data_IF_027436669243
#
_entry.id   IF_027436669243
#
_cell.length_a   1.000
_cell.length_b   1.000
_cell.length_c   1.000
_cell.angle_alpha   90.00
_cell.angle_beta   90.00
_cell.angle_gamma   90.00
#
_symmetry.space_group_name_H-M   'P 1'
#
loop_
_entity.id
_entity.type
_entity.pdbx_description
1 polymer ?
#
# COMPACT_ATOMS: atom_id res chain seq x y z
N UNK A 1 7.92 21.93 -23.90
CA UNK A 1 8.91 21.56 -22.98
C UNK A 1 8.88 19.61 -23.61
N UNK A 2 10.02 19.42 -24.72
CA UNK A 2 10.44 18.22 -25.26
C UNK A 2 10.93 17.54 -23.68
N UNK A 3 10.30 16.24 -23.49
CA UNK A 3 11.02 15.37 -22.73
C UNK A 3 12.47 15.59 -22.12
N UNK A 4 12.53 16.22 -21.21
CA UNK A 4 13.93 16.92 -21.01
C UNK A 4 14.56 15.93 -19.84
N UNK A 5 14.65 14.88 -20.46
CA UNK A 5 15.19 13.37 -19.84
C UNK A 5 16.48 13.42 -18.94
N UNK A 6 17.06 14.69 -18.67
CA UNK A 6 17.94 14.97 -17.86
C UNK A 6 18.21 14.91 -16.09
N UNK A 7 16.63 15.51 -16.32
CA UNK A 7 15.80 16.08 -15.33
C UNK A 7 15.07 14.40 -14.03
N UNK A 8 14.81 13.33 -15.26
CA UNK A 8 14.06 12.50 -14.64
C UNK A 8 15.82 11.55 -14.32
N UNK A 9 16.27 11.28 -15.31
CA UNK A 9 17.65 10.85 -14.75
C UNK A 9 18.45 11.33 -14.00
N UNK A 10 18.36 12.82 -13.08
CA UNK A 10 18.61 13.26 -11.95
C UNK A 10 18.12 12.93 -10.99
N UNK A 11 16.81 12.82 -10.76
CA UNK A 11 15.70 12.63 -10.10
C UNK A 11 16.25 11.07 -9.60
N UNK A 12 16.15 10.01 -10.37
CA UNK A 12 16.39 8.80 -10.80
C UNK A 12 17.56 8.37 -9.87
N UNK A 13 18.75 9.08 -9.75
CA UNK A 13 20.06 9.00 -9.53
C UNK A 13 19.96 9.01 -8.12
N UNK A 14 19.28 10.10 -7.78
CA UNK A 14 19.17 10.92 -6.22
C UNK A 14 18.21 10.37 -5.64
N UNK A 15 17.57 9.69 -6.02
CA UNK A 15 16.11 9.43 -4.68
C UNK A 15 15.57 8.38 -5.67
N UNK A 16 16.07 7.43 -7.00
CA UNK A 16 15.50 6.87 -6.97
C UNK A 16 14.14 6.34 -7.55
N UNK A 17 13.83 7.90 -7.85
CA UNK A 17 12.36 7.75 -8.30
C UNK A 17 11.83 7.37 -9.62
N UNK A 18 11.56 7.01 -10.29
CA UNK A 18 10.45 6.40 -11.33
C UNK A 18 9.50 7.05 -12.07
N UNK A 19 9.83 7.56 -13.30
CA UNK A 19 8.82 8.63 -13.75
C UNK A 19 7.86 7.93 -14.07
N UNK A 20 7.44 6.34 -15.05
CA UNK A 20 6.20 5.82 -15.09
C UNK A 20 5.72 5.82 -13.68
N UNK A 21 6.08 5.15 -12.80
CA UNK A 21 5.39 5.37 -11.03
C UNK A 21 4.74 6.62 -10.80
N UNK A 22 5.24 7.80 -11.17
CA UNK A 22 4.80 9.16 -10.23
C UNK A 22 4.09 9.76 -11.66
N UNK A 23 4.31 9.48 -12.73
CA UNK A 23 3.99 10.05 -13.66
C UNK A 23 4.84 11.65 -13.75
N UNK A 24 5.17 11.67 -15.26
CA UNK A 24 5.73 12.89 -15.83
C UNK A 24 5.09 14.24 -16.06
N UNK A 25 3.82 13.94 -15.76
CA UNK A 25 3.08 15.46 -15.26
C UNK A 25 3.26 15.94 -13.94
N UNK A 26 3.96 15.41 -12.67
CA UNK A 26 3.84 15.79 -11.59
C UNK A 26 5.40 16.53 -11.55
N UNK A 27 6.26 15.38 -12.29
CA UNK A 27 7.53 16.00 -12.11
C UNK A 27 7.59 17.30 -13.11
N UNK A 28 6.95 17.53 -14.34
CA UNK A 28 7.06 18.27 -15.39
C UNK A 28 6.50 19.81 -14.86
N UNK A 29 5.42 19.30 -13.63
CA UNK A 29 5.10 20.82 -12.68
C UNK A 29 5.61 21.32 -11.72
N UNK A 30 6.47 20.52 -11.20
CA UNK A 30 7.28 20.38 -10.06
C UNK A 30 8.60 21.36 -10.86
N UNK A 31 9.19 20.89 -12.18
CA UNK A 31 10.30 21.95 -12.88
C UNK A 31 9.68 23.25 -13.16
N UNK A 32 8.53 23.39 -13.45
CA UNK A 32 8.04 24.64 -13.84
C UNK A 32 7.13 25.23 -12.63
N UNK A 33 7.44 24.82 -11.87
CA UNK A 33 7.36 25.48 -10.34
C UNK A 33 8.96 26.19 -10.22
N UNK A 34 9.98 25.08 -9.81
CA UNK A 34 10.94 25.35 -8.97
C UNK A 34 11.37 26.59 -10.33
N UNK A 35 11.91 26.35 -11.23
CA UNK A 35 12.21 27.48 -12.64
C UNK A 35 11.33 28.83 -12.24
N UNK A 36 10.41 28.76 -11.97
CA UNK A 36 9.89 30.06 -11.78
C UNK A 36 10.34 30.81 -10.41
N UNK A 37 10.60 29.76 -9.24
CA UNK A 37 10.89 30.05 -7.81
C UNK A 37 12.56 30.45 -8.06
N UNK A 38 13.19 29.62 -8.88
CA UNK A 38 14.57 30.02 -8.99
C UNK A 38 14.95 31.35 -9.78
N UNK A 39 13.84 32.07 -10.59
CA UNK A 39 14.30 32.91 -11.20
C UNK A 39 14.93 33.00 -13.17
N UNK A 40 14.99 31.38 -13.50
CA UNK A 40 15.45 30.75 -14.40
C UNK A 40 14.40 31.42 -15.69
N UNK A 41 15.38 31.56 -17.01
CA UNK A 41 14.85 31.97 -18.16
C UNK A 41 14.40 30.78 -18.77
N UNK A 42 15.07 29.60 -18.57
CA UNK A 42 13.98 28.38 -19.23
C UNK A 42 15.13 27.01 -18.87
N UNK A 43 14.58 25.93 -19.19
CA UNK A 43 15.38 24.98 -18.78
C UNK A 43 16.54 24.34 -18.44
N UNK A 44 17.52 25.25 -19.27
CA UNK A 44 18.96 25.16 -19.37
C UNK A 44 19.81 25.78 -18.24
N UNK A 45 19.14 27.23 -18.02
CA UNK A 45 19.52 27.91 -16.67
C UNK A 45 19.59 27.03 -15.67
N UNK A 46 18.09 26.56 -15.49
CA UNK A 46 17.62 25.85 -14.37
C UNK A 46 18.54 24.87 -14.29
N UNK A 47 18.77 23.83 -15.10
CA UNK A 47 19.71 22.80 -15.16
C UNK A 47 21.15 23.19 -14.73
N UNK A 48 21.62 23.83 -15.04
CA UNK A 48 22.85 24.86 -14.52
C UNK A 48 22.97 25.00 -13.77
N UNK A 49 21.94 25.28 -12.52
CA UNK A 49 21.98 25.90 -11.57
C UNK A 49 21.72 24.70 -10.34
N UNK A 50 20.81 23.77 -10.93
CA UNK A 50 20.10 22.52 -10.06
C UNK A 50 21.43 21.79 -10.08
N UNK A 51 22.24 21.57 -11.42
CA UNK A 51 23.45 20.56 -10.77
C UNK A 51 24.83 21.67 -10.21
N UNK A 52 24.81 23.10 -9.90
CA UNK A 52 26.04 23.00 -8.87
C UNK A 52 25.12 23.60 -7.64
N UNK A 53 24.01 23.64 -7.02
CA UNK A 53 22.90 23.88 -5.97
C UNK A 53 22.84 22.51 -5.31
N UNK A 54 23.17 22.10 -4.19
CA UNK A 54 22.43 21.42 -3.51
C UNK A 54 21.57 21.64 -3.01
N UNK A 55 21.31 22.67 -2.79
CA UNK A 55 19.81 23.67 -1.80
C UNK A 55 18.94 23.39 -3.00
N UNK A 56 19.11 23.66 -4.54
CA UNK A 56 18.06 23.65 -5.67
C UNK A 56 17.74 21.99 -5.80
N UNK A 57 18.80 21.30 -5.58
CA UNK A 57 18.99 19.63 -6.11
C UNK A 57 17.67 19.45 -4.59
N UNK A 58 17.40 19.81 -3.55
CA UNK A 58 16.53 19.40 -2.10
C UNK A 58 15.29 20.21 -2.65
N UNK A 59 15.58 21.18 -3.07
CA UNK A 59 14.14 22.13 -3.37
C UNK A 59 13.48 21.38 -4.75
N UNK A 60 13.96 20.98 -5.33
CA UNK A 60 13.51 19.94 -6.42
C UNK A 60 13.27 18.66 -6.21
N UNK A 61 13.51 18.11 -5.46
CA UNK A 61 13.36 16.90 -4.28
C UNK A 61 11.71 17.20 -3.74
N UNK A 62 12.18 18.15 -3.12
CA UNK A 62 10.57 18.33 -2.10
C UNK A 62 9.19 18.89 -3.14
N UNK A 63 9.28 19.19 -4.09
CA UNK A 63 8.96 19.60 -4.82
C UNK A 63 8.14 18.08 -6.08
N UNK A 64 8.68 16.82 -5.87
CA UNK A 64 8.41 15.57 -6.35
C UNK A 64 7.86 14.58 -5.50
N UNK A 65 8.47 14.39 -4.03
CA UNK A 65 7.89 13.86 -3.27
C UNK A 65 6.42 14.03 -2.70
N UNK A 66 5.95 13.21 -2.37
CA UNK A 66 3.93 13.06 -1.89
C UNK A 66 4.35 12.47 -0.70
N UNK A 67 4.06 13.26 0.59
CA UNK A 67 4.61 13.15 2.11
C UNK A 67 2.88 12.80 2.52
N UNK A 68 2.36 11.83 1.85
CA UNK A 68 0.63 11.54 2.05
C UNK A 68 1.14 10.65 3.15
N UNK A 69 0.38 10.62 4.69
CA UNK A 69 0.80 10.03 5.63
C UNK A 69 -0.72 10.28 7.07
N UNK A 70 -0.60 9.29 7.70
CA UNK A 70 -1.42 9.70 8.67
C UNK A 70 -1.36 8.27 10.39
N UNK A 71 -1.58 8.86 11.38
CA UNK A 71 -1.76 7.90 12.30
C UNK A 71 -2.29 6.56 12.32
N UNK A 72 -1.40 5.61 12.24
CA UNK A 72 -2.41 4.53 12.49
C UNK A 72 -2.61 3.54 10.80
N UNK A 73 -1.92 4.03 10.10
CA UNK A 73 -2.08 3.48 8.75
C UNK A 73 -2.04 2.21 8.84
N UNK A 74 -3.02 1.30 8.48
CA UNK A 74 -3.06 0.09 8.83
C UNK A 74 -2.63 -0.58 9.86
N UNK A 75 -3.90 -0.20 10.85
CA UNK A 75 -3.90 -0.90 12.41
C UNK A 75 -3.38 -2.00 12.49
N UNK A 76 -3.75 -2.95 12.22
CA UNK A 76 -3.19 -4.07 12.20
C UNK A 76 -2.14 -4.14 12.15
N UNK A 77 -1.17 -3.69 11.45
CA UNK A 77 0.46 -3.84 11.46
C UNK A 77 1.03 -3.37 12.90
N UNK A 78 0.42 -2.68 13.76
CA UNK A 78 0.38 -1.81 14.94
C UNK A 78 0.19 -2.29 15.77
N UNK A 79 -0.79 -3.61 15.69
CA UNK A 79 -1.39 -4.46 16.49
C UNK A 79 0.00 -5.84 16.40
N UNK A 80 0.18 -6.14 15.58
CA UNK A 80 1.43 -7.47 15.16
C UNK A 80 2.34 -6.71 15.54
N UNK A 81 2.91 -5.60 15.69
CA UNK A 81 3.92 -4.86 16.10
C UNK A 81 3.99 -5.07 17.76
N UNK A 82 3.08 -4.56 18.19
CA UNK A 82 2.77 -4.96 19.79
C UNK A 82 3.14 -6.48 20.28
N UNK A 83 2.97 -7.19 19.71
CA UNK A 83 2.97 -8.38 20.24
C UNK A 83 4.58 -8.94 19.35
N UNK A 84 5.28 -8.80 18.70
CA UNK A 84 6.68 -9.33 18.25
C UNK A 84 7.54 -8.05 18.72
N UNK A 85 7.05 -7.20 19.27
CA UNK A 85 7.94 -6.11 20.10
C UNK A 85 7.91 -6.88 21.36
N UNK A 86 7.38 -7.59 21.79
CA UNK A 86 6.96 -7.99 23.34
C UNK A 86 8.41 -9.33 23.37
N UNK A 87 8.09 -10.53 22.33
CA UNK A 87 8.71 -11.33 22.24
C UNK A 87 10.07 -11.02 21.90
N UNK A 88 10.10 -10.18 21.08
CA UNK A 88 11.66 -9.91 20.70
C UNK A 88 12.29 -8.99 22.39
N UNK A 89 11.40 -8.03 23.24
CA UNK A 89 12.01 -7.86 24.28
C UNK A 89 12.43 -9.08 25.54
N UNK A 90 11.46 -9.79 25.71
CA UNK A 90 11.76 -10.75 26.24
C UNK A 90 12.53 -11.64 26.41
N UNK A 91 12.93 -11.99 25.06
CA UNK A 91 14.68 -12.67 24.08
C UNK A 91 15.31 -12.11 24.47
N UNK A 92 15.65 -10.33 24.57
CA UNK A 92 17.04 -9.70 25.17
C UNK A 92 16.55 -9.48 26.33
N UNK A 93 15.99 -10.12 27.47
CA UNK A 93 16.26 -10.12 29.06
C UNK A 93 16.51 -8.80 29.66
N UNK A 94 16.41 -7.52 28.82
CA UNK A 94 17.64 -6.27 29.59
C UNK A 94 18.62 -6.13 28.80
N UNK A 95 18.96 -6.69 27.91
CA UNK A 95 20.49 -6.49 27.19
C UNK A 95 20.76 -5.36 26.83
N UNK A 96 19.51 -4.68 26.48
CA UNK A 96 19.60 -3.39 25.24
C UNK A 96 17.69 -3.09 25.21
N UNK A 97 17.49 -2.06 25.07
CA UNK A 97 16.54 -1.40 24.57
C UNK A 97 16.21 -2.31 22.81
N UNK A 98 15.19 -1.98 22.63
CA UNK A 98 14.58 -2.43 21.30
C UNK A 98 14.89 -1.37 20.35
N UNK A 99 15.86 -1.70 19.14
CA UNK A 99 15.97 -0.65 17.98
C UNK A 99 14.49 -0.77 17.28
N UNK A 100 13.86 0.53 16.53
CA UNK A 100 12.89 0.62 15.74
C UNK A 100 13.82 1.36 14.46
N UNK A 101 13.58 1.35 13.19
CA UNK A 101 14.00 1.89 11.93
C UNK A 101 12.07 2.27 11.53
N UNK A 102 11.83 3.60 11.28
CA UNK A 102 10.69 3.85 10.44
C UNK A 102 11.64 4.88 9.06
N UNK A 103 11.71 4.62 8.28
CA UNK A 103 11.79 4.81 6.87
C UNK A 103 10.95 4.78 5.36
N UNK A 104 10.80 5.18 4.61
CA UNK A 104 10.19 7.05 5.04
C UNK A 104 9.32 7.49 6.13
N UNK A 105 9.97 8.39 6.83
CA UNK A 105 8.67 8.83 8.29
C UNK A 105 7.88 9.94 8.23
N UNK A 106 8.16 10.36 6.77
CA UNK A 106 7.66 11.97 6.04
C UNK A 106 7.20 13.02 7.46
N UNK A 107 5.70 12.98 7.76
CA UNK A 107 5.46 14.46 8.68
C UNK A 107 5.31 13.77 9.98
N UNK A 108 6.06 12.26 10.47
CA UNK A 108 6.33 11.85 11.40
C UNK A 108 4.79 10.72 11.89
N UNK A 109 4.02 10.64 11.59
CA UNK A 109 2.96 9.90 11.87
C UNK A 109 3.27 8.40 12.26
N UNK A 110 4.00 7.88 11.33
CA UNK A 110 3.91 6.50 11.36
C UNK A 110 5.19 6.11 13.05
N UNK A 111 5.76 6.56 12.44
CA UNK A 111 6.91 6.52 14.00
C UNK A 111 6.23 6.94 15.16
N UNK A 112 5.69 8.25 15.47
CA UNK A 112 4.47 8.27 16.68
C UNK A 112 3.47 6.80 16.62
N UNK A 113 2.91 6.64 15.43
CA UNK A 113 1.68 5.51 15.83
C UNK A 113 2.94 4.21 16.55
N UNK A 114 4.44 3.71 16.23
CA UNK A 114 4.70 2.96 16.34
C UNK A 114 5.05 2.93 17.72
N UNK A 115 5.44 4.27 18.42
CA UNK A 115 5.63 4.75 20.20
C UNK A 115 4.22 4.27 20.50
N UNK A 116 3.59 4.70 20.32
CA UNK A 116 2.27 4.93 20.70
C UNK A 116 1.80 3.19 20.85
N UNK A 117 1.72 2.44 20.07
CA UNK A 117 1.50 1.01 20.06
C UNK A 117 2.74 -0.01 20.65
N UNK A 118 4.02 0.48 21.04
CA UNK A 118 4.68 -0.42 21.54
C UNK A 118 4.49 0.20 23.06
N UNK A 119 3.74 1.25 23.72
CA UNK A 119 3.23 1.80 25.28
C UNK A 119 1.89 0.86 25.36
N UNK A 120 0.92 1.21 24.07
CA UNK A 120 -0.03 0.02 24.72
C UNK A 120 0.09 -1.26 24.93
N UNK A 121 1.21 -1.51 24.55
CA UNK A 121 1.28 -3.08 24.45
C UNK A 121 1.55 -3.46 25.58
N UNK A 122 2.08 -2.56 26.61
CA UNK A 122 2.95 -2.05 28.02
C UNK A 122 4.07 -2.34 27.51
N UNK A 123 5.07 -1.68 26.79
CA UNK A 123 6.70 -1.27 27.23
C UNK A 123 6.70 0.00 28.18
N UNK A 124 7.73 0.55 28.72
CA UNK A 124 8.38 1.18 29.41
C UNK A 124 9.17 2.33 28.23
N UNK A 125 9.10 3.26 28.27
CA UNK A 125 9.61 4.07 27.20
C UNK A 125 10.82 4.11 27.10
N UNK A 126 11.93 3.61 27.79
CA UNK A 126 13.05 3.03 27.85
C UNK A 126 13.44 2.16 26.99
N UNK A 127 12.48 1.31 27.03
CA UNK A 127 12.64 -0.39 26.29
C UNK A 127 12.68 0.24 24.92
N UNK A 128 12.83 0.98 24.04
CA UNK A 128 12.67 0.89 23.27
C UNK A 128 13.17 2.26 22.35
N UNK A 129 14.15 2.41 21.63
CA UNK A 129 14.34 3.57 20.72
C UNK A 129 14.03 3.70 19.25
N UNK A 130 13.28 4.80 18.85
CA UNK A 130 12.61 4.62 16.78
C UNK A 130 13.50 6.11 16.40
N UNK A 131 14.54 4.98 15.38
CA UNK A 131 15.13 6.01 14.31
C UNK A 131 13.82 6.31 13.24
N UNK A 132 13.90 7.39 13.31
CA UNK A 132 12.60 7.89 12.51
C UNK A 132 13.44 8.48 11.19
N UNK A 133 13.64 8.61 10.23
CA UNK A 133 14.44 9.16 8.95
C UNK A 133 13.34 9.31 7.76
N UNK A 134 13.89 10.68 6.96
CA UNK A 134 13.01 10.64 6.13
C UNK A 134 14.06 11.68 4.64
N UNK A 135 13.70 11.83 3.40
CA UNK A 135 14.69 12.43 2.64
C UNK A 135 14.48 13.98 3.23
N UNK A 136 12.83 14.13 3.35
CA UNK A 136 12.97 15.99 3.51
C UNK A 136 12.63 16.15 4.65
N UNK A 137 14.26 17.51 4.73
CA UNK A 137 14.22 18.02 6.28
C UNK A 137 13.05 18.92 6.10
N UNK A 138 12.09 19.34 5.50
CA UNK A 138 11.07 19.87 5.51
C UNK A 138 10.01 19.09 6.53
N UNK A 139 9.98 17.46 5.81
CA UNK A 139 8.84 17.01 6.60
C UNK A 139 9.14 15.93 7.80
N UNK A 140 10.60 16.03 8.27
CA UNK A 140 11.09 16.27 9.44
C UNK A 140 11.09 17.30 10.40
N UNK A 141 11.63 18.47 9.64
CA UNK A 141 10.90 19.40 10.61
C UNK A 141 9.58 19.64 11.56
N UNK A 142 8.30 19.44 9.90
CA UNK A 142 7.18 18.68 10.95
C UNK A 142 6.87 18.13 11.58
N UNK A 143 7.73 17.11 11.87
CA UNK A 143 7.67 15.21 12.58
C UNK A 143 8.21 16.53 14.25
N UNK A 144 8.82 16.72 14.10
CA UNK A 144 10.22 17.29 15.30
C UNK A 144 9.08 18.29 16.54
N UNK A 145 9.03 18.94 15.40
CA UNK A 145 7.25 19.88 15.89
C UNK A 145 6.18 19.16 16.49
N UNK A 146 6.00 18.43 15.77
CA UNK A 146 5.18 17.36 16.27
C UNK A 146 3.18 18.05 16.63
N UNK A 147 2.87 18.69 15.97
CA UNK A 147 1.52 19.32 15.95
C UNK A 147 0.55 18.76 14.78
N UNK A 148 -0.71 18.40 14.77
CA UNK A 148 -0.75 17.69 13.35
C UNK A 148 -2.69 18.18 13.34
N UNK A 149 -3.10 18.31 12.46
CA UNK A 149 -4.14 19.09 11.91
C UNK A 149 -4.83 17.95 11.49
N UNK A 150 -6.23 17.92 11.27
CA UNK A 150 -7.69 16.88 11.71
C UNK A 150 -7.57 16.06 10.54
N UNK A 151 -6.88 16.15 9.36
CA UNK A 151 -6.41 15.33 8.06
C UNK A 151 -5.47 14.18 8.70
N UNK A 152 -4.75 14.45 9.63
CA UNK A 152 -3.85 13.29 9.93
C UNK A 152 -4.57 12.60 10.90
N UNK A 153 -5.31 12.82 11.48
CA UNK A 153 -6.24 11.63 12.07
C UNK A 153 -7.63 11.22 11.06
N UNK A 154 -7.61 9.76 10.93
CA UNK A 154 -8.42 9.32 10.11
C UNK A 154 -8.83 8.02 10.80
N UNK A 155 -10.16 7.57 10.19
CA UNK A 155 -10.47 6.37 10.92
C UNK A 155 -11.54 6.70 12.05
N UNK A 156 -11.90 5.75 12.73
CA UNK A 156 -12.90 5.72 13.22
C UNK A 156 -12.54 5.60 15.34
N UNK A 157 -11.15 4.71 14.95
CA UNK A 157 -10.93 5.21 16.68
C UNK A 157 -9.78 5.76 16.61
N UNK A 158 -9.98 7.11 16.90
CA UNK A 158 -9.43 8.31 17.78
C UNK A 158 -8.62 8.22 19.27
N UNK A 159 -9.42 7.07 20.19
CA UNK A 159 -9.13 6.97 21.69
C UNK A 159 -7.54 7.46 21.92
N UNK A 160 -6.57 7.08 21.15
CA UNK A 160 -5.56 7.48 20.93
C UNK A 160 -4.96 8.82 21.15
N UNK A 161 -5.60 9.23 20.47
CA UNK A 161 -5.62 10.96 20.59
C UNK A 161 -5.87 11.74 22.02
N UNK A 162 -6.55 11.17 22.52
CA UNK A 162 -7.24 12.07 23.17
C UNK A 162 -6.21 11.55 24.86
N UNK A 163 -5.40 10.25 24.78
CA UNK A 163 -4.20 9.97 25.77
C UNK A 163 -2.79 10.40 25.28
N UNK A 164 -2.59 10.88 23.92
CA UNK A 164 -1.09 11.29 23.63
C UNK A 164 -0.80 12.41 22.73
N UNK A 165 -2.01 13.20 22.65
CA UNK A 165 -2.02 14.30 22.03
C UNK A 165 -2.99 15.63 23.10
N UNK A 166 -1.98 16.66 23.06
CA UNK A 166 -2.66 17.61 24.13
C UNK A 166 -3.68 19.44 22.61
N UNK A 167 -5.03 19.26 22.98
CA UNK A 167 -5.24 20.73 21.97
C UNK A 167 -4.35 21.54 22.61
N UNK A 168 -3.91 22.25 20.95
CA UNK A 168 -3.33 23.84 20.88
C UNK A 168 -3.83 24.29 19.65
N UNK A 169 -3.94 25.62 19.64
CA UNK A 169 -4.34 26.28 18.30
C UNK A 169 -4.74 26.04 17.07
N UNK A 170 -3.55 25.43 16.60
CA UNK A 170 -3.34 24.95 15.15
C UNK A 170 -3.57 23.70 14.95
N UNK A 171 -4.47 22.57 16.49
CA UNK A 171 -4.35 21.28 16.17
C UNK A 171 -4.17 20.31 17.49
N UNK A 172 -3.51 19.64 17.04
CA UNK A 172 -3.03 18.50 18.44
C UNK A 172 -1.65 18.30 18.49
N UNK A 173 -0.88 18.40 19.93
CA UNK A 173 0.22 18.00 20.30
C UNK A 173 0.90 16.98 20.54
N UNK A 174 1.62 16.39 19.96
CA UNK A 174 2.43 15.23 20.79
C UNK A 174 2.72 15.18 21.83
N UNK A 175 2.33 14.35 23.18
CA UNK A 175 3.18 14.50 24.41
C UNK A 175 4.60 13.97 24.29
N UNK A 176 5.56 15.24 25.13
CA UNK A 176 7.18 14.57 25.41
C UNK A 176 7.16 13.31 25.38
N UNK A 177 6.84 12.54 26.31
CA UNK A 177 6.53 10.78 26.80
C UNK A 177 6.91 10.24 25.45
N UNK A 178 6.14 10.45 24.15
CA UNK A 178 6.03 9.70 22.96
C UNK A 178 7.12 10.76 21.97
N UNK A 179 7.27 11.86 22.03
CA UNK A 179 8.44 12.52 21.32
C UNK A 179 10.03 12.16 21.86
N UNK A 180 9.98 11.98 23.36
CA UNK A 180 11.31 11.27 23.67
C UNK A 180 11.65 10.02 23.27
N UNK A 181 10.98 9.15 22.62
CA UNK A 181 11.39 8.10 22.56
C UNK A 181 11.96 7.98 21.08
N UNK A 182 11.52 9.08 19.95
CA UNK A 182 11.74 9.05 18.60
C UNK A 182 12.94 9.96 18.21
N UNK A 183 13.99 9.59 17.50
CA UNK A 183 14.80 10.29 16.97
C UNK A 183 15.37 10.51 15.46
N UNK A 184 14.64 11.69 15.12
CA UNK A 184 14.65 12.53 13.83
C UNK A 184 15.74 12.89 12.83
N UNK A 185 15.97 12.03 12.00
CA UNK A 185 17.28 12.45 10.84
C UNK A 185 17.06 12.31 9.52
N UNK A 186 17.21 13.52 9.44
CA UNK A 186 17.29 13.54 7.39
C UNK A 186 18.33 12.42 6.58
N UNK A 187 17.83 11.95 6.49
CA UNK A 187 18.80 10.73 5.43
C UNK A 187 17.63 9.90 4.06
N UNK A 188 18.66 9.60 2.89
CA UNK A 188 18.45 8.86 1.75
C UNK A 188 18.39 7.26 1.91
N UNK A 189 17.36 6.27 1.56
CA UNK A 189 17.74 4.73 1.82
C UNK A 189 18.20 4.65 0.54
N UNK A 190 19.14 5.15 -0.06
CA UNK A 190 19.94 4.72 -1.73
C UNK A 190 21.48 5.71 -0.50
N UNK A 191 21.67 6.35 0.61
CA UNK A 191 22.75 6.17 0.51
C UNK A 191 23.46 5.10 1.36
N UNK A 192 24.94 4.58 0.60
CA UNK A 192 25.30 3.61 1.15
C UNK A 192 25.79 3.63 2.34
N UNK A 193 25.64 4.54 3.02
CA UNK A 193 25.71 4.98 4.22
C UNK A 193 25.16 4.37 5.36
N UNK A 194 24.01 4.04 5.11
CA UNK A 194 22.84 3.61 5.99
C UNK A 194 22.85 2.00 5.95
N UNK A 195 23.04 1.77 4.98
CA UNK A 195 23.78 0.23 4.71
C UNK A 195 24.41 -0.57 5.61
N UNK A 196 25.35 0.63 6.23
CA UNK A 196 26.63 0.25 7.57
C UNK A 196 26.05 0.96 9.05
N UNK A 197 25.10 0.80 9.29
CA UNK A 197 24.35 1.13 10.33
C UNK A 197 24.13 -0.14 11.29
N UNK A 198 23.75 -0.38 12.58
CA UNK A 198 23.54 -1.15 13.27
C UNK A 198 22.40 -1.60 13.18
N UNK A 199 22.15 -2.82 12.92
CA UNK A 199 20.97 -4.00 12.32
C UNK A 199 19.77 -3.54 13.67
N UNK A 200 18.52 -3.14 12.88
CA UNK A 200 17.51 -3.00 13.85
C UNK A 200 16.29 -4.12 14.19
N UNK A 201 16.06 -4.36 15.10
CA UNK A 201 14.89 -5.62 15.98
C UNK A 201 13.87 -5.34 14.84
N UNK A 202 13.43 -4.27 14.41
CA UNK A 202 12.21 -3.90 14.12
C UNK A 202 12.28 -3.01 12.67
N UNK A 203 11.89 -3.52 11.41
CA UNK A 203 12.09 -1.84 10.49
C UNK A 203 10.73 -2.03 9.85
N UNK A 204 10.38 -0.61 9.54
CA UNK A 204 9.17 0.15 8.89
C UNK A 204 9.98 0.59 7.44
N UNK A 205 9.30 -0.03 5.98
CA UNK A 205 9.30 0.83 5.39
C UNK A 205 8.48 0.61 4.32
N UNK A 206 7.42 1.26 4.18
CA UNK A 206 6.04 1.30 3.81
C UNK A 206 5.57 2.52 2.57
N UNK A 207 5.26 2.18 1.92
CA UNK A 207 4.50 3.33 0.82
C UNK A 207 5.48 4.60 0.14
N UNK A 208 6.59 3.85 -0.44
CA UNK A 208 7.82 3.68 -0.54
C UNK A 208 8.28 3.05 -1.76
N UNK A 209 8.46 2.25 -1.79
CA UNK A 209 8.95 1.39 -2.66
C UNK A 209 8.55 0.79 -4.37
N UNK A 210 7.32 1.10 -4.20
CA UNK A 210 6.18 1.79 -5.16
C UNK A 210 6.12 3.08 -6.08
N UNK A 211 7.32 3.76 -5.43
CA UNK A 211 7.59 4.98 -6.48
C UNK A 211 8.98 4.83 -7.44
N UNK A 212 9.70 3.60 -6.91
CA UNK A 212 11.05 2.85 -7.44
C UNK A 212 10.88 2.23 -8.47
N UNK A 213 12.09 2.46 -9.68
CA UNK A 213 11.91 1.27 -10.61
C UNK A 213 12.29 -0.08 -9.97
N UNK A 214 12.51 -1.17 -11.00
CA UNK A 214 12.49 -2.56 -10.85
C UNK A 214 13.55 -2.76 -10.21
N UNK A 215 14.46 -1.96 -10.66
CA UNK A 215 16.08 -2.09 -10.73
C UNK A 215 16.05 -1.45 -8.52
N UNK A 216 15.99 -0.27 -8.53
CA UNK A 216 16.14 0.38 -7.62
C UNK A 216 15.50 -0.63 -6.18
N UNK A 217 14.38 -1.14 -6.58
CA UNK A 217 13.66 -1.75 -5.69
C UNK A 217 14.42 -3.32 -5.28
N UNK A 218 14.64 -3.58 -5.94
CA UNK A 218 15.59 -4.81 -5.76
C UNK A 218 17.08 -4.31 -4.65
N UNK A 219 17.18 -3.49 -4.96
CA UNK A 219 19.08 -2.74 -4.40
C UNK A 219 18.45 -2.47 -3.07
N UNK A 220 17.06 -1.52 -2.56
CA UNK A 220 16.30 -0.80 -1.58
C UNK A 220 16.12 -2.07 -0.43
N UNK A 221 15.45 -3.51 -1.41
CA UNK A 221 15.16 -4.55 -0.88
C UNK A 221 16.29 -4.91 -0.23
N UNK A 222 17.21 -5.28 -0.72
CA UNK A 222 18.67 -5.94 -0.14
C UNK A 222 19.38 -4.51 1.07
N UNK A 223 19.24 -3.53 1.37
CA UNK A 223 19.47 -3.00 2.01
C UNK A 223 18.62 -3.45 3.55
N UNK A 224 17.38 -3.04 2.51
CA UNK A 224 15.88 -3.36 4.46
C UNK A 224 16.21 -4.44 4.81
N UNK A 225 16.93 -5.58 3.74
CA UNK A 225 16.76 -7.22 4.83
C UNK A 225 18.38 -7.23 5.29
N UNK A 226 19.71 -5.85 4.90
CA UNK A 226 20.83 -5.95 6.16
C UNK A 226 20.59 -5.01 6.99
N UNK A 227 19.73 -4.23 7.04
CA UNK A 227 19.00 -3.32 8.57
C UNK A 227 18.68 -3.73 8.91
N UNK A 228 17.83 -5.20 8.52
CA UNK A 228 16.94 -5.76 9.53
C UNK A 228 17.27 -7.15 9.88
N UNK A 229 17.78 -7.16 11.32
CA UNK A 229 18.43 -8.33 12.53
C UNK A 229 17.98 -9.57 11.76
N UNK A 230 18.76 -11.01 11.62
CA UNK A 230 18.36 -12.22 11.32
C UNK A 230 17.65 -12.43 12.15
N UNK A 231 16.91 -12.31 13.52
CA UNK A 231 16.40 -12.57 14.34
C UNK A 231 14.85 -11.74 14.25
N UNK A 232 15.40 -10.36 13.84
CA UNK A 232 14.40 -9.09 13.04
C UNK A 232 13.27 -9.44 12.51
N UNK A 233 12.29 -8.34 11.81
CA UNK A 233 11.10 -7.94 11.29
C UNK A 233 10.85 -6.93 10.57
N UNK A 234 10.59 -6.98 9.07
CA UNK A 234 10.34 -5.88 8.23
C UNK A 234 9.00 -5.88 7.84
N UNK A 235 8.15 -4.74 8.04
CA UNK A 235 6.91 -4.95 7.85
C UNK A 235 7.15 -3.38 6.20
N UNK A 236 6.46 -4.21 5.38
CA UNK A 236 6.10 -3.25 4.32
C UNK A 236 4.88 -2.77 3.86
N UNK A 237 4.58 -2.21 3.17
CA UNK A 237 2.93 -1.59 2.14
C UNK A 237 2.39 -2.70 1.65
N UNK A 238 1.09 -2.21 1.62
CA UNK A 238 0.43 -3.42 0.65
C UNK A 238 0.97 -4.09 -0.35
N UNK A 239 1.84 -2.93 -1.43
CA UNK A 239 1.80 -3.59 -2.79
C UNK A 239 3.02 -3.85 -2.95
N UNK A 240 3.89 -3.92 -1.51
CA UNK A 240 5.07 -3.45 -1.82
C UNK A 240 5.76 -4.95 -2.17
N UNK A 241 5.30 -6.41 -1.66
CA UNK A 241 5.98 -7.43 -0.68
C UNK A 241 6.94 -8.57 -1.91
N UNK A 242 6.09 -8.23 -3.26
CA UNK A 242 6.34 -9.05 -4.26
C UNK A 242 8.26 -9.76 -4.39
N UNK A 243 8.95 -8.86 -4.12
CA UNK A 243 9.95 -8.79 -4.35
C UNK A 243 11.23 -9.89 -3.29
N UNK A 244 10.25 -9.37 -2.31
CA UNK A 244 11.10 -9.83 -0.94
C UNK A 244 10.91 -11.27 -0.64
N UNK A 245 10.44 -12.23 -1.38
CA UNK A 245 10.39 -13.74 -1.07
C UNK A 245 11.63 -14.12 -1.86
N UNK A 246 12.18 -13.42 -3.37
CA UNK A 246 12.78 -13.51 -4.32
C UNK A 246 14.17 -13.37 -2.99
N UNK A 247 14.42 -12.21 -2.49
CA UNK A 247 15.94 -11.99 -1.95
C UNK A 247 15.99 -13.01 -0.14
N UNK A 248 15.18 -13.84 -0.02
CA UNK A 248 15.24 -14.60 0.90
C UNK A 248 14.34 -14.13 2.73
N UNK A 249 13.33 -13.38 2.36
CA UNK A 249 13.04 -12.97 3.08
C UNK A 249 11.35 -13.98 3.37
N UNK A 250 11.03 -14.27 4.08
CA UNK A 250 9.84 -14.70 3.93
C UNK A 250 8.84 -13.91 5.18
N UNK A 251 7.42 -13.92 4.29
CA UNK A 251 5.96 -13.53 5.30
C UNK A 251 5.86 -14.17 6.34
N UNK A 252 5.29 -13.58 7.91
CA UNK A 252 4.77 -14.28 8.74
C UNK A 252 3.32 -15.03 8.17
N UNK A 253 2.39 -14.48 7.55
CA UNK A 253 1.41 -14.57 7.05
C UNK A 253 0.13 -14.24 8.13
N UNK A 254 0.74 -13.20 9.35
CA UNK A 254 -0.42 -12.51 9.99
C UNK A 254 -1.26 -11.50 9.10
N UNK A 255 -2.30 -11.92 8.92
CA UNK A 255 -3.55 -10.81 8.55
C UNK A 255 -3.43 -9.34 8.09
N UNK A 256 -3.07 -8.57 7.14
CA UNK A 256 -2.93 -7.37 7.15
C UNK A 256 -1.94 -6.29 8.00
N UNK A 257 -0.93 -7.59 8.18
CA UNK A 257 0.13 -7.04 8.85
C UNK A 257 1.17 -6.90 7.80
N UNK A 258 1.76 -7.55 6.63
CA UNK A 258 2.53 -7.32 5.65
C UNK A 258 3.93 -6.96 6.48
N UNK A 259 4.46 -8.11 7.52
CA UNK A 259 5.46 -8.04 7.95
C UNK A 259 6.08 -9.96 7.44
N UNK A 260 7.30 -9.54 7.62
CA UNK A 260 8.45 -10.69 7.03
C UNK A 260 9.56 -10.45 7.31
N UNK A 261 10.38 -11.57 7.89
CA UNK A 261 11.18 -11.90 8.33
C UNK A 261 12.41 -12.63 7.61
N UNK A 262 13.73 -12.56 7.94
CA UNK A 262 14.76 -13.60 7.12
C UNK A 262 13.98 -15.07 7.10
N UNK A 263 14.43 -15.48 5.88
CA UNK A 263 14.30 -17.04 5.96
C UNK A 263 15.22 -17.87 6.24
N UNK A 264 14.89 -18.98 7.14
CA UNK A 264 15.60 -19.62 8.23
C UNK A 264 16.40 -20.43 6.74
N UNK A 265 17.94 -20.36 6.96
CA UNK A 265 18.94 -21.04 6.21
C UNK A 265 18.45 -22.46 5.10
N UNK A 266 18.03 -22.24 4.03
CA UNK A 266 17.80 -23.61 4.00
C UNK A 266 18.76 -24.71 3.87
N UNK A 267 17.88 -26.12 4.27
CA UNK A 267 19.06 -27.36 4.55
C UNK A 267 18.85 -27.98 3.20
N UNK A 268 20.25 -28.02 2.56
CA UNK A 268 20.19 -28.80 1.23
C UNK A 268 19.03 -29.77 1.15
N UNK A 269 18.38 -29.61 0.37
CA UNK A 269 16.65 -30.77 0.48
C UNK A 269 16.95 -32.09 -0.68
N UNK A 270 17.49 -33.06 -0.46
CA UNK A 270 18.22 -34.17 -1.73
C UNK A 270 16.83 -34.36 -2.55
N UNK A 271 16.94 -33.05 -3.62
CA UNK A 271 16.13 -33.91 -4.81
C UNK A 271 16.37 -35.37 -4.77
N UNK A 272 15.07 -35.64 -4.50
CA UNK A 272 14.62 -37.07 -5.00
C UNK A 272 13.87 -37.17 -5.82
N UNK A 273 14.17 -37.38 -7.16
CA UNK A 273 13.15 -37.88 -8.66
C UNK A 273 11.97 -38.48 -8.41
N UNK A 274 11.15 -37.60 -8.43
CA UNK A 274 10.15 -38.52 -7.99
C UNK A 274 9.73 -39.35 -9.76
N UNK A 275 9.31 -39.99 -9.85
CA UNK A 275 9.03 -40.89 -11.07
C UNK A 275 7.68 -40.74 -11.78
N UNK A 276 7.84 -40.38 -13.16
CA UNK A 276 7.13 -39.77 -13.95
C UNK A 276 5.32 -40.60 -13.64
N UNK A 277 4.14 -40.57 -13.30
CA UNK A 277 3.02 -40.60 -13.35
C UNK A 277 2.60 -40.84 -14.73
N UNK A 278 2.06 -41.96 -15.29
CA UNK A 278 1.41 -41.93 -16.67
C UNK A 278 0.35 -41.15 -16.45
N UNK A 279 -0.34 -40.53 -17.59
CA UNK A 279 -1.20 -39.44 -17.87
C UNK A 279 -2.45 -40.07 -17.96
N UNK A 280 -3.49 -40.38 -17.44
CA UNK A 280 -4.87 -41.36 -18.05
C UNK A 280 -5.90 -40.97 -18.70
N UNK A 281 -5.98 -41.76 -19.32
CA UNK A 281 -6.58 -41.55 -21.14
C UNK A 281 -8.14 -40.71 -20.83
N UNK A 282 -8.12 -40.17 -22.16
CA UNK A 282 -9.32 -39.56 -22.38
C UNK A 282 -10.66 -39.75 -22.14
N UNK A 283 -12.01 -39.03 -21.61
CA UNK A 283 -13.29 -39.32 -21.30
C UNK A 283 -13.90 -39.23 -22.89
N UNK A 284 -14.87 -39.75 -22.89
CA UNK A 284 -15.90 -39.52 -24.42
C UNK A 284 -16.71 -38.34 -23.79
N UNK A 285 -17.32 -37.99 -25.50
CA UNK A 285 -17.76 -36.74 -25.57
C UNK A 285 -19.17 -36.85 -25.57
N UNK A 286 -19.82 -35.75 -25.21
CA UNK A 286 -21.74 -35.78 -24.54
C UNK A 286 -22.30 -35.42 -25.96
N UNK A 287 -23.35 -36.38 -26.12
CA UNK A 287 -24.28 -36.27 -27.00
C UNK A 287 -25.39 -34.83 -27.03
N UNK A 288 -25.67 -34.93 -28.19
CA UNK A 288 -26.47 -33.76 -28.42
C UNK A 288 -27.71 -33.24 -27.98
N UNK A 289 -28.33 -32.11 -27.35
CA UNK A 289 -29.91 -32.19 -26.96
C UNK A 289 -30.24 -30.95 -28.21
N UNK A 290 -31.59 -31.66 -28.46
CA UNK A 290 -32.36 -31.48 -29.40
C UNK A 290 -32.74 -29.57 -29.35
N UNK A 291 -33.01 -28.90 -30.60
CA UNK A 291 -33.76 -27.27 -30.91
C UNK A 291 -35.10 -27.32 -30.39
N UNK A 292 -35.15 -26.20 -30.17
CA UNK A 292 -37.14 -25.71 -29.76
C UNK A 292 -37.07 -24.60 -31.04
N UNK A 293 -38.04 -23.96 -31.12
CA UNK A 293 -37.70 -23.16 -32.32
C UNK A 293 -37.82 -21.93 -32.30
N UNK A 294 -37.77 -20.63 -33.46
CA UNK A 294 -37.33 -19.45 -33.74
C UNK A 294 -38.81 -18.52 -33.51
N UNK A 295 -38.50 -17.51 -33.14
CA UNK A 295 -39.62 -16.33 -32.85
C UNK A 295 -38.65 -15.38 -33.18
N UNK A 296 -39.46 -14.69 -33.97
CA UNK A 296 -38.73 -13.07 -34.94
C UNK A 296 -38.89 -11.40 -34.27
N UNK A 297 -38.44 -10.74 -35.05
CA UNK A 297 -37.42 -9.50 -34.01
C UNK A 297 -38.78 -8.39 -33.90
N UNK A 298 -38.32 -7.89 -32.56
CA UNK A 298 -39.17 -6.12 -31.68
C UNK A 298 -38.21 -5.61 -31.86
N UNK A 299 -38.60 -4.21 -32.29
CA UNK A 299 -37.67 -3.05 -32.31
C UNK A 299 -37.31 -2.63 -31.10
N UNK A 300 -35.96 -1.39 -31.11
CA UNK A 300 -35.58 -0.53 -30.01
C UNK A 300 -36.82 0.01 -30.01
N UNK A 301 -36.90 1.12 -28.77
CA UNK A 301 -37.00 2.09 -27.95
C UNK A 301 -36.96 2.42 -26.91
N UNK A 302 -36.43 3.20 -26.06
CA UNK A 302 -36.46 3.71 -24.97
C UNK A 302 -37.46 3.91 -23.71
N UNK A 303 -36.76 4.52 -22.67
CA UNK A 303 -37.67 4.89 -21.64
C UNK A 303 -38.02 4.03 -20.27
N UNK A 304 -37.25 4.16 -19.53
CA UNK A 304 -37.29 4.50 -18.07
C UNK A 304 -38.50 3.40 -17.45
N UNK A 305 -37.54 2.70 -16.20
CA UNK A 305 -38.15 2.70 -14.87
C UNK A 305 -37.53 2.09 -13.93
N UNK A 306 -37.47 3.01 -12.97
CA UNK A 306 -37.59 2.79 -11.90
C UNK A 306 -38.24 1.39 -11.22
N UNK A 307 -37.57 0.72 -10.21
CA UNK A 307 -38.67 0.19 -8.43
C UNK A 307 -38.13 0.80 -7.72
N UNK A 308 -39.31 1.06 -6.59
CA UNK A 308 -38.91 1.12 -5.51
C UNK A 308 -39.52 -0.40 -4.98
N UNK A 309 -38.60 -0.62 -3.53
CA UNK A 309 -39.07 -1.65 -3.02
C UNK A 309 -38.86 -1.76 -1.48
N UNK A 310 -40.02 -1.84 -0.95
CA UNK A 310 -40.59 -1.58 0.86
C UNK A 310 -39.80 -2.58 1.72
N UNK A 311 -39.06 -2.43 2.98
CA UNK A 311 -38.64 -3.41 3.35
C UNK A 311 -39.70 -4.21 4.54
N UNK A 312 -39.16 -4.67 4.54
CA UNK A 312 -39.02 -6.01 5.85
C UNK A 312 -38.47 -7.60 5.62
N UNK A 313 -37.98 -7.92 6.97
CA UNK A 313 -37.19 -8.09 8.25
C UNK A 313 -36.05 -8.59 8.66
N UNK A 314 -35.44 -8.07 9.26
CA UNK A 314 -33.63 -8.10 9.79
C UNK A 314 -33.80 -9.43 10.26
N UNK A 315 -33.41 -10.74 9.45
CA UNK A 315 -32.71 -11.70 9.82
C UNK A 315 -31.48 -12.28 9.27
N UNK A 316 -31.36 -11.29 7.73
CA UNK A 316 -30.36 -11.96 6.93
C UNK A 316 -29.02 -11.24 7.08
N UNK A 317 -28.68 -10.26 8.13
CA UNK A 317 -27.22 -9.73 7.96
C UNK A 317 -26.37 -10.44 8.69
N UNK A 318 -26.75 -11.52 9.23
CA UNK A 318 -25.31 -12.05 9.98
C UNK A 318 -24.56 -13.20 9.16
N UNK A 319 -25.90 -14.15 8.05
CA UNK A 319 -25.16 -14.80 7.27
C UNK A 319 -24.51 -14.31 6.05
N UNK A 320 -24.91 -13.11 5.51
CA UNK A 320 -24.36 -12.26 4.41
C UNK A 320 -23.07 -11.80 4.78
N UNK A 321 -22.84 -11.36 6.19
CA UNK A 321 -21.80 -10.83 6.57
C UNK A 321 -20.67 -11.56 7.06
N UNK A 322 -21.05 -13.28 7.13
CA UNK A 322 -20.40 -14.04 7.60
C UNK A 322 -19.85 -14.68 6.03
N UNK A 323 -20.77 -15.22 4.91
CA UNK A 323 -19.97 -15.28 3.96
C UNK A 323 -19.07 -14.40 3.31
N UNK A 324 -19.51 -12.96 3.36
CA UNK A 324 -18.49 -11.85 2.81
C UNK A 324 -17.09 -11.66 3.33
N UNK A 325 -16.89 -12.22 5.10
CA UNK A 325 -15.74 -12.46 5.97
C UNK A 325 -15.49 -13.72 5.61
N UNK A 326 -16.24 -14.95 5.04
CA UNK A 326 -15.50 -16.35 4.58
C UNK A 326 -14.91 -15.80 3.14
N UNK A 327 -15.18 -15.43 2.36
CA UNK A 327 -14.93 -15.18 1.09
C UNK A 327 -13.33 -13.98 0.98
N UNK A 328 -13.74 -13.09 1.84
CA UNK A 328 -12.04 -12.41 2.21
C UNK A 328 -10.90 -13.00 2.80
N UNK A 329 -11.42 -14.27 3.57
CA UNK A 329 -10.48 -15.40 4.09
C UNK A 329 -9.65 -15.92 3.33
N UNK A 330 -10.88 -16.66 2.42
CA UNK A 330 -10.14 -17.83 1.67
C UNK A 330 -9.27 -16.92 0.37
N UNK A 331 -9.66 -15.82 -0.11
CA UNK A 331 -8.78 -15.02 -1.28
C UNK A 331 -7.80 -14.39 -0.54
N UNK A 332 -7.91 -14.16 0.90
CA UNK A 332 -6.19 -14.05 1.88
C UNK A 332 -5.20 -15.20 1.80
N UNK A 333 -5.82 -16.52 1.93
CA UNK A 333 -5.58 -17.69 2.08
C UNK A 333 -4.81 -18.32 0.50
N UNK A 334 -5.08 -17.62 -0.10
CA UNK A 334 -4.55 -18.18 -1.76
C UNK A 334 -5.58 -19.10 -2.44
N UNK A 335 -6.69 -19.53 -1.28
CA UNK A 335 -7.25 -20.61 -2.24
C UNK A 335 -8.70 -20.06 -2.88
N UNK A 336 -7.97 -19.64 -3.74
CA UNK A 336 -8.60 -19.05 -5.10
C UNK A 336 -9.84 -19.90 -6.14
N UNK A 337 -9.72 -21.21 -5.87
CA UNK A 337 -11.15 -21.57 -6.45
C UNK A 337 -11.82 -22.01 -5.33
N UNK A 338 -11.62 -21.79 -3.81
CA UNK A 338 -12.53 -21.95 -2.66
C UNK A 338 -13.62 -20.45 -2.35
N UNK A 339 -12.16 -19.50 -2.86
CA UNK A 339 -12.74 -17.95 -2.60
C UNK A 339 -13.88 -17.68 -3.90
N UNK A 340 -13.43 -18.04 -5.03
CA UNK A 340 -14.44 -18.24 -6.47
C UNK A 340 -15.72 -18.66 -6.08
N UNK A 341 -15.60 -19.77 -5.72
CA UNK A 341 -17.03 -21.05 -5.25
C UNK A 341 -18.18 -20.01 -4.40
N UNK A 342 -17.12 -19.31 -3.07
CA UNK A 342 -17.88 -18.70 -1.83
C UNK A 342 -18.63 -17.23 -2.50
N UNK A 343 -17.95 -16.81 -3.52
CA UNK A 343 -18.45 -15.70 -4.10
C UNK A 343 -19.57 -15.84 -4.88
N UNK A 344 -19.49 -16.68 -6.04
CA UNK A 344 -21.07 -17.25 -6.69
C UNK A 344 -21.62 -17.66 -5.83
N UNK A 345 -21.45 -18.01 -4.85
CA UNK A 345 -22.66 -18.68 -3.63
C UNK A 345 -23.27 -17.57 -3.24
N UNK A 346 -22.52 -16.84 -2.71
CA UNK A 346 -23.21 -15.59 -2.33
C UNK A 346 -24.15 -14.91 -3.49
N UNK A 347 -23.76 -14.69 -4.31
CA UNK A 347 -24.39 -13.98 -5.47
C UNK A 347 -25.78 -14.80 -5.47
N UNK A 348 -26.08 -16.31 -5.69
CA UNK A 348 -27.25 -16.61 -5.87
C UNK A 348 -27.84 -16.83 -4.69
N UNK A 349 -27.29 -16.75 -3.28
CA UNK A 349 -28.42 -16.66 -1.97
C UNK A 349 -28.57 -15.31 -1.53
N UNK A 350 -27.72 -14.18 -1.70
CA UNK A 350 -27.81 -12.64 -1.25
C UNK A 350 -28.33 -11.64 -2.29
N UNK A 351 -28.23 -10.37 -2.12
CA UNK A 351 -28.30 -9.35 -2.99
C UNK A 351 -26.82 -8.94 -3.53
N UNK A 352 -26.80 -9.04 -4.62
CA UNK A 352 -24.90 -8.36 -5.41
C UNK A 352 -24.91 -7.45 -4.62
N UNK A 353 -23.25 -7.56 -4.16
CA UNK A 353 -22.52 -5.99 -3.54
C UNK A 353 -21.01 -5.93 -4.30
N UNK A 354 -20.72 -4.56 -4.22
CA UNK A 354 -19.89 -4.34 -4.82
C UNK A 354 -18.37 -4.93 -4.58
N UNK A 355 -18.68 -5.65 -3.22
CA UNK A 355 -16.94 -6.24 -2.57
C UNK A 355 -16.92 -7.43 -3.08
N UNK A 356 -18.16 -7.58 -3.38
CA UNK A 356 -18.01 -9.99 -4.13
C UNK A 356 -17.45 -9.88 -5.81
N UNK A 357 -17.78 -8.60 -6.39
CA UNK A 357 -17.09 -8.59 -7.49
C UNK A 357 -15.73 -7.97 -7.33
N UNK A 358 -15.88 -6.98 -6.61
CA UNK A 358 -14.11 -6.78 -6.31
C UNK A 358 -13.38 -7.93 -5.99
N UNK A 359 -13.67 -9.08 -5.14
CA UNK A 359 -12.90 -10.18 -5.35
C UNK A 359 -13.08 -11.16 -6.19
N UNK A 360 -13.93 -11.59 -7.14
CA UNK A 360 -14.37 -12.46 -8.30
C UNK A 360 -12.84 -11.31 -9.62
N UNK A 361 -13.20 -10.26 -9.61
CA UNK A 361 -12.05 -9.50 -9.99
C UNK A 361 -10.38 -9.78 -9.63
N UNK A 362 -9.96 -9.44 -9.08
CA UNK A 362 -8.79 -10.22 -8.27
C UNK A 362 -8.30 -11.32 -8.37
N UNK A 363 -9.75 -12.27 -8.26
CA UNK A 363 -9.27 -14.01 -8.93
C UNK A 363 -9.41 -14.13 -9.99
N UNK A 364 -10.00 -13.56 -10.66
CA UNK A 364 -9.62 -13.22 -12.27
C UNK A 364 -8.46 -13.15 -12.84
N UNK A 365 -7.32 -12.01 -11.84
CA UNK A 365 -6.40 -11.46 -12.06
C UNK A 365 -4.93 -12.29 -12.25
N UNK A 366 -5.34 -12.85 -10.67
CA UNK A 366 -4.22 -13.82 -10.39
C UNK A 366 -4.18 -15.13 -11.21
N UNK A 367 -5.47 -15.80 -12.09
CA UNK A 367 -6.01 -16.09 -12.95
C UNK A 367 -5.32 -16.33 -14.56
N UNK A 368 -4.78 -14.83 -14.51
CA UNK A 368 -4.66 -14.03 -15.98
C UNK A 368 -5.55 -13.61 -16.99
N UNK A 369 -6.78 -14.31 -16.54
CA UNK A 369 -8.16 -13.75 -17.07
C UNK A 369 -8.48 -12.04 -17.09
N UNK A 370 -7.83 -11.50 -17.88
CA UNK A 370 -7.60 -9.54 -17.59
C UNK A 370 -8.83 -9.41 -17.82
N UNK A 371 -9.84 -9.74 -19.15
CA UNK A 371 -11.08 -9.16 -19.78
C UNK A 371 -12.56 -9.51 -18.78
N UNK A 372 -12.01 -10.80 -18.13
CA UNK A 372 -13.41 -10.67 -17.06
C UNK A 372 -12.49 -10.02 -15.71
N UNK A 373 -11.28 -10.13 -15.71
CA UNK A 373 -11.60 -9.16 -14.28
C UNK A 373 -11.99 -7.86 -14.12
N UNK A 374 -12.20 -7.27 -15.80
CA UNK A 374 -12.10 -5.75 -16.09
C UNK A 374 -13.80 -5.99 -15.97
N UNK A 375 -14.38 -7.04 -16.49
CA UNK A 375 -15.60 -7.25 -16.55
C UNK A 375 -16.29 -6.95 -15.15
N UNK A 376 -16.02 -7.92 -14.06
CA UNK A 376 -16.24 -8.12 -12.42
C UNK A 376 -16.01 -6.48 -12.10
N UNK A 377 -14.83 -5.65 -12.24
CA UNK A 377 -14.64 -4.21 -11.32
C UNK A 377 -15.90 -3.44 -12.23
N UNK A 378 -15.95 -3.20 -13.65
CA UNK A 378 -17.11 -2.78 -14.11
C UNK A 378 -18.15 -2.53 -13.71
N UNK A 379 -18.71 -4.15 -12.77
CA UNK A 379 -20.00 -4.64 -12.03
C UNK A 379 -20.22 -4.35 -10.91
N UNK A 380 -18.35 -4.15 -10.23
CA UNK A 380 -18.70 -3.32 -8.80
C UNK A 380 -18.66 -1.99 -9.02
N UNK A 381 -17.92 -1.01 -10.18
CA UNK A 381 -18.43 0.46 -9.91
C UNK A 381 -19.73 0.56 -11.01
N UNK A 382 -20.79 -0.26 -11.18
CA UNK A 382 -22.17 0.19 -11.07
C UNK A 382 -22.92 -0.18 -9.92
N UNK A 383 -22.65 -1.25 -9.37
CA UNK A 383 -23.37 -1.12 -8.05
C UNK A 383 -22.79 0.11 -6.41
N UNK A 384 -21.27 0.22 -7.01
CA UNK A 384 -21.14 1.70 -5.84
C UNK A 384 -19.87 2.27 -6.99
N UNK A 385 -20.58 3.21 -7.64
CA UNK A 385 -19.52 4.38 -8.24
C UNK A 385 -18.53 5.13 -7.79
N UNK A 386 -18.21 4.54 -6.62
CA UNK A 386 -17.35 5.04 -5.85
C UNK A 386 -16.31 4.35 -5.16
N UNK A 387 -16.38 3.22 -5.57
CA UNK A 387 -15.92 1.89 -4.63
C UNK A 387 -14.29 2.13 -5.29
N UNK A 388 -13.46 2.69 -4.07
CA UNK A 388 -12.23 2.96 -4.43
C UNK A 388 -11.31 1.72 -4.88
N UNK A 389 -11.30 0.76 -4.15
CA UNK A 389 -10.60 -0.17 -4.94
C UNK A 389 -10.74 -0.89 -6.26
N UNK A 390 -12.01 -0.99 -6.54
CA UNK A 390 -11.95 -1.39 -8.32
C UNK A 390 -11.47 -0.15 -9.01
N UNK A 391 -12.23 0.84 -8.51
CA UNK A 391 -11.36 2.35 -9.01
C UNK A 391 -9.89 2.19 -9.74
N UNK A 392 -9.37 2.11 -8.75
CA UNK A 392 -7.61 1.43 -8.20
C UNK A 392 -7.47 0.34 -8.95
N UNK A 393 -8.03 -1.03 -9.05
CA UNK A 393 -7.81 -1.75 -9.98
C UNK A 393 -8.20 -1.86 -11.42
N UNK A 394 -9.29 -1.25 -11.63
CA UNK A 394 -9.54 -1.35 -13.28
C UNK A 394 -8.79 0.11 -13.85
N UNK A 395 -8.30 0.91 -13.11
CA UNK A 395 -7.19 2.05 -13.61
C UNK A 395 -5.92 1.48 -14.06
N UNK A 396 -5.07 0.47 -13.09
CA UNK A 396 -4.05 -0.44 -13.74
C UNK A 396 -4.09 -1.27 -14.85
N UNK A 397 -5.44 -1.97 -14.63
CA UNK A 397 -5.55 -2.76 -15.85
C UNK A 397 -5.85 -1.87 -17.54
N UNK A 398 -6.34 -0.76 -17.19
CA UNK A 398 -6.56 -0.01 -18.40
C UNK A 398 -5.21 0.76 -18.48
N UNK A 399 -4.54 1.31 -17.60
CA UNK A 399 -2.91 1.19 -17.61
C UNK A 399 -2.11 0.30 -18.53
N UNK A 400 -2.20 -0.78 -17.90
CA UNK A 400 -1.30 -1.96 -18.60
C UNK A 400 -1.92 -2.40 -19.92
N UNK A 401 -2.92 -2.21 -20.70
CA UNK A 401 -3.47 -2.28 -21.74
C UNK A 401 -3.34 -1.25 -22.14
N UNK A 402 -2.43 -0.13 -22.21
CA UNK A 402 -2.24 1.01 -23.22
C UNK A 402 -3.40 2.16 -22.57
N UNK A 403 -4.55 1.99 -22.08
CA UNK A 403 -5.87 2.74 -22.48
C UNK A 403 -5.25 4.26 -21.02
N UNK A 404 -4.42 4.99 -21.37
CA UNK A 404 -3.71 5.82 -20.27
C UNK A 404 -4.85 7.19 -20.40
N UNK A 405 -6.01 6.75 -20.92
CA UNK A 405 -6.96 7.74 -20.79
C UNK A 405 -8.26 7.52 -20.09
N UNK A 406 -7.94 6.12 -20.18
CA UNK A 406 -9.06 5.66 -19.42
C UNK A 406 -8.47 5.46 -17.99
N UNK A 407 -7.81 5.43 -17.60
CA UNK A 407 -6.86 5.20 -16.47
C UNK A 407 -6.90 6.34 -15.62
N UNK A 408 -6.71 7.44 -16.18
CA UNK A 408 -6.41 8.18 -15.44
C UNK A 408 -8.14 8.85 -14.90
N UNK A 409 -9.52 8.80 -16.05
CA UNK A 409 -10.11 9.27 -16.07
C UNK A 409 -11.17 8.28 -14.22
N UNK A 410 -10.69 7.09 -14.29
CA UNK A 410 -11.14 6.53 -13.23
C UNK A 410 -10.40 6.61 -11.53
N UNK A 411 -9.36 7.19 -11.78
CA UNK A 411 -8.27 8.04 -10.95
C UNK A 411 -8.71 9.36 -10.58
N UNK A 412 -8.96 9.90 -11.13
CA UNK A 412 -9.79 11.31 -10.94
C UNK A 412 -11.31 10.82 -10.48
N UNK A 413 -11.88 9.84 -10.72
CA UNK A 413 -12.78 9.64 -10.51
C UNK A 413 -12.85 8.76 -8.94
N UNK A 414 -12.06 8.16 -8.42
CA UNK A 414 -11.48 7.56 -7.17
C UNK A 414 -10.75 8.77 -5.89
N UNK A 415 -10.36 9.73 -6.64
CA UNK A 415 -9.82 10.95 -6.08
C UNK A 415 -11.47 11.82 -5.46
N UNK A 416 -11.95 12.24 -6.08
CA UNK A 416 -13.22 12.78 -6.34
C UNK A 416 -14.55 12.03 -5.19
N UNK A 417 -13.91 10.76 -5.18
CA UNK A 417 -15.20 9.95 -4.11
C UNK A 417 -14.99 10.34 -2.93
N UNK A 418 -13.07 9.86 -3.00
CA UNK A 418 -12.84 9.73 -0.77
C UNK A 418 -12.90 11.55 -0.52
N UNK A 419 -13.38 12.53 -1.50
CA UNK A 419 -13.23 14.16 -1.13
C UNK A 419 -15.21 13.71 -0.66
N UNK A 420 -15.85 13.08 -0.69
CA UNK A 420 -17.18 13.37 -0.78
C UNK A 420 -17.47 12.46 0.33
N UNK A 421 -17.23 11.64 0.83
CA UNK A 421 -17.34 10.63 2.04
C UNK A 421 -16.71 11.14 3.15
N UNK A 422 -16.13 12.21 2.98
CA UNK A 422 -15.77 12.85 4.38
C UNK A 422 -16.78 14.43 4.45
N UNK A 423 -17.50 14.04 3.75
CA UNK A 423 -18.78 14.79 4.03
C UNK A 423 -19.99 14.91 5.22
N UNK A 424 -19.88 14.06 5.32
CA UNK A 424 -21.19 13.45 6.44
C UNK A 424 -21.00 12.93 7.83
#
# INVERSE_FOLDING_TARGET
>A
MKDDSRFFSFLKERIGLDVTSVGEAIIERALRQREASAHCSDSDAYWHLLVTSPKEQQALIEAVIVPETWFFRYPESFTTLGRLAREQLDRLAGARPLRILSLPCSTGEEPYSIAMALIDAGMGPRQFKVDAIDISPISIARAKHGVYGKNSFRGSDLSFRERFFKPVAEGFEIVDQIRDCIDFQPGNLLDPKLATQVAYDIVFCRNLVIYFDRQTQQHVFQVLKQLTREDGVLFIGPAEGNLLSAIGMRSLGIAQSFVFRHAPPEKPVAFTLRAPVSSPAPRPAPEPLARAPASKPFSRNSTDFAPSVKPAPATGNTESATLLTTIASLANEGKSVEARAACERYLQQHEPVAQVFYWLGLLSEVEGRVAEAQGFYRKALYLQPQHSESLAQLAALLAAQGDSAGARRLQDRAARGANKQGSH
#
